data_IF_651487964428
#
_entry.id   IF_651487964428
#
_cell.length_a   1.000
_cell.length_b   1.000
_cell.length_c   1.000
_cell.angle_alpha   90.00
_cell.angle_beta   90.00
_cell.angle_gamma   90.00
#
_symmetry.space_group_name_H-M   'P 1'
#
loop_
_entity.id
_entity.type
_entity.pdbx_description
1 polymer ?
#
# COMPACT_ATOMS: atom_id res chain seq x y z
N UNK A 1 -7.17 -19.53 33.75
CA UNK A 1 -6.75 -19.63 32.75
C UNK A 1 -7.39 -19.16 31.15
N UNK A 2 -6.81 -17.91 30.77
CA UNK A 2 -7.30 -17.52 29.25
C UNK A 2 -6.88 -18.23 28.00
N UNK A 3 -7.68 -19.02 27.27
CA UNK A 3 -6.33 -19.82 26.44
C UNK A 3 -6.84 -18.65 24.86
N UNK A 4 -5.67 -18.02 24.96
CA UNK A 4 -5.68 -17.09 23.76
C UNK A 4 -5.44 -18.02 22.92
N UNK A 5 -5.80 -17.59 21.47
CA UNK A 5 -6.17 -18.88 20.45
C UNK A 5 -4.82 -17.90 19.93
N UNK A 6 -3.95 -19.00 19.29
CA UNK A 6 -2.77 -18.43 18.88
C UNK A 6 -2.78 -17.53 17.44
N UNK A 7 -2.65 -17.04 17.22
CA UNK A 7 -2.72 -15.88 15.80
C UNK A 7 -2.18 -17.17 14.75
N UNK A 8 -2.31 -16.57 13.59
CA UNK A 8 -2.13 -17.27 12.05
C UNK A 8 -0.36 -16.55 11.74
N UNK A 9 0.03 -16.92 12.04
CA UNK A 9 1.58 -16.69 11.66
C UNK A 9 1.88 -16.02 10.18
N UNK A 10 1.93 -14.94 9.35
CA UNK A 10 1.86 -14.73 8.15
C UNK A 10 3.15 -14.59 7.85
N UNK A 11 3.05 -15.38 6.64
CA UNK A 11 5.12 -15.46 6.11
C UNK A 11 4.73 -14.28 5.21
N UNK A 12 5.32 -13.22 5.34
CA UNK A 12 5.79 -12.10 4.07
C UNK A 12 7.21 -12.38 3.90
N UNK A 13 7.31 -12.10 2.29
CA UNK A 13 8.57 -12.03 1.92
C UNK A 13 9.44 -10.59 2.61
N UNK A 14 10.77 -10.60 2.89
CA UNK A 14 11.12 -9.36 3.33
C UNK A 14 11.10 -8.14 2.36
N UNK A 15 11.16 -8.15 0.99
CA UNK A 15 10.24 -7.01 0.55
C UNK A 15 8.83 -6.73 0.70
N UNK A 16 7.91 -7.12 0.93
CA UNK A 16 6.59 -6.90 1.26
C UNK A 16 6.42 -6.20 2.41
N UNK A 17 7.42 -7.14 3.79
CA UNK A 17 7.45 -6.49 4.83
C UNK A 17 8.02 -5.03 5.29
N UNK A 18 8.90 -5.03 4.40
CA UNK A 18 10.01 -3.56 4.04
C UNK A 18 8.53 -2.44 3.87
N UNK A 19 7.94 -2.61 2.49
CA UNK A 19 6.91 -2.57 1.92
C UNK A 19 5.74 -2.06 3.27
N UNK A 20 5.51 -2.75 3.86
CA UNK A 20 4.30 -2.73 5.02
C UNK A 20 4.29 -1.35 6.13
N UNK A 21 6.15 -1.66 6.12
CA UNK A 21 6.38 -0.64 7.30
C UNK A 21 6.29 0.44 6.65
N UNK A 22 7.43 0.55 5.38
CA UNK A 22 7.17 1.65 4.33
C UNK A 22 5.77 2.70 4.43
N UNK A 23 4.38 1.84 4.13
CA UNK A 23 3.42 2.22 4.04
C UNK A 23 2.60 2.76 5.11
N UNK A 24 2.64 2.09 6.45
CA UNK A 24 2.62 2.48 7.72
C UNK A 24 3.28 3.47 8.20
N UNK A 25 4.20 3.69 7.90
CA UNK A 25 4.97 4.65 8.91
C UNK A 25 4.86 5.88 7.44
N UNK A 26 4.80 5.68 6.48
CA UNK A 26 4.45 6.87 5.34
C UNK A 26 5.90 7.50 4.82
N UNK A 27 7.16 6.31 4.90
CA UNK A 27 8.68 6.30 4.53
C UNK A 27 8.79 5.92 3.48
N UNK A 28 7.37 5.44 2.71
CA UNK A 28 7.96 5.30 1.28
C UNK A 28 8.03 6.12 -0.36
N UNK A 29 9.01 5.58 -1.01
CA UNK A 29 9.49 6.25 -2.01
C UNK A 29 7.76 6.61 -3.04
N UNK A 30 6.72 7.22 -2.39
CA UNK A 30 5.27 7.66 -2.59
C UNK A 30 5.86 8.65 -4.05
N UNK A 31 4.67 8.95 -5.20
CA UNK A 31 5.02 10.12 -5.90
C UNK A 31 5.02 11.62 -5.29
N UNK A 32 4.09 11.45 -4.45
CA UNK A 32 4.08 12.99 -3.40
C UNK A 32 5.46 13.29 -2.78
N UNK A 33 6.23 12.21 -2.15
CA UNK A 33 7.72 12.13 -1.96
C UNK A 33 8.74 12.37 -2.75
N UNK A 34 8.95 11.69 -4.05
CA UNK A 34 9.79 11.55 -5.31
C UNK A 34 9.52 12.98 -6.22
N UNK A 35 8.39 13.30 -6.17
CA UNK A 35 8.24 14.95 -6.66
C UNK A 35 9.47 16.41 -6.10
N UNK A 36 9.76 15.64 -4.84
CA UNK A 36 10.79 16.87 -4.60
C UNK A 36 12.29 16.34 -4.86
N UNK A 37 12.02 15.26 -5.42
CA UNK A 37 13.38 14.56 -5.77
C UNK A 37 13.60 14.51 -7.49
N UNK A 38 12.38 14.47 -8.45
CA UNK A 38 12.75 14.38 -9.66
C UNK A 38 10.90 15.53 -9.93
N UNK A 39 10.72 16.06 -10.87
CA UNK A 39 9.96 17.02 -11.66
C UNK A 39 8.94 16.08 -12.16
N UNK A 40 8.66 15.18 -11.18
CA UNK A 40 7.17 14.49 -11.71
C UNK A 40 5.86 14.61 -10.95
N UNK A 41 4.83 14.53 -11.55
CA UNK A 41 3.58 15.26 -11.11
C UNK A 41 3.33 14.25 -9.68
N UNK A 42 3.02 15.04 -8.61
CA UNK A 42 2.55 14.25 -7.40
C UNK A 42 1.32 13.68 -7.19
N UNK A 43 0.20 14.19 -8.55
CA UNK A 43 -1.04 13.32 -8.69
C UNK A 43 -1.17 12.19 -8.55
N UNK A 44 -2.02 11.19 -7.85
CA UNK A 44 -1.82 9.78 -7.31
C UNK A 44 -2.27 9.21 -9.36
N UNK A 45 -1.81 8.47 -9.61
CA UNK A 45 -2.10 7.83 -10.80
C UNK A 45 -3.20 6.68 -11.25
N UNK A 46 -3.66 6.47 -9.94
CA UNK A 46 -4.95 5.26 -9.91
C UNK A 46 -6.52 5.96 -9.96
N UNK A 47 -6.22 7.33 -9.13
CA UNK A 47 -7.62 8.43 -9.39
C UNK A 47 -7.30 9.71 -9.51
N UNK A 48 -6.34 10.15 -10.19
CA UNK A 48 -5.87 11.30 -10.76
C UNK A 48 -6.40 12.29 -10.17
N UNK A 49 -6.90 12.39 -8.88
CA UNK A 49 -7.82 13.76 -8.07
C UNK A 49 -6.28 14.13 -6.97
N UNK A 50 -6.19 13.64 -6.36
CA UNK A 50 -5.37 13.56 -5.45
C UNK A 50 -4.02 13.28 -5.33
N UNK A 51 -3.12 13.86 -4.06
CA UNK A 51 -1.55 13.74 -4.45
C UNK A 51 -1.62 11.96 -3.72
N UNK A 52 -0.30 11.11 -4.59
CA UNK A 52 -0.17 9.79 -4.03
C UNK A 52 0.62 9.36 -2.82
N UNK A 53 -0.16 9.58 -1.57
CA UNK A 53 0.73 9.12 -0.39
C UNK A 53 -0.07 7.89 -0.01
N UNK A 54 1.10 7.13 0.83
CA UNK A 54 0.84 6.01 1.64
C UNK A 54 -0.84 5.68 1.86
N UNK A 55 -1.43 6.80 2.81
CA UNK A 55 -2.35 6.73 3.14
C UNK A 55 -3.92 7.18 1.87
N UNK A 56 -2.89 7.96 1.37
CA UNK A 56 -4.65 8.20 -0.16
C UNK A 56 -4.78 6.87 -0.34
N UNK A 57 -3.49 6.02 -1.01
CA UNK A 57 -3.58 4.35 -1.28
C UNK A 57 -4.42 3.63 -0.52
N UNK A 58 -4.07 3.54 1.04
CA UNK A 58 -4.68 2.69 1.23
C UNK A 58 -6.02 2.86 2.02
N UNK A 59 -6.27 3.96 1.88
CA UNK A 59 -7.57 4.69 3.08
C UNK A 59 -8.70 5.58 2.25
N UNK A 60 -7.86 6.55 1.10
CA UNK A 60 -8.86 7.46 0.99
C UNK A 60 -9.38 7.07 -1.21
N UNK A 61 -8.20 6.85 -1.65
CA UNK A 61 -8.42 6.46 -2.77
C UNK A 61 -9.85 6.11 -3.56
N UNK A 62 -10.57 6.43 -4.12
CA UNK A 62 -12.23 6.14 -4.46
C UNK A 62 -11.65 5.23 -5.25
N UNK A 63 -10.86 5.06 -6.14
CA UNK A 63 -10.65 3.70 -7.28
C UNK A 63 -10.32 2.92 -6.68
N UNK A 64 -9.89 2.41 -5.41
CA UNK A 64 -9.99 1.35 -4.42
C UNK A 64 -11.04 1.19 -3.54
N UNK A 65 -11.63 1.96 -3.34
CA UNK A 65 -13.16 1.47 -2.25
C UNK A 65 -13.39 0.13 -2.21
N UNK A 66 -13.83 0.10 -3.74
CA UNK A 66 -14.25 -1.67 -4.14
C UNK A 66 -13.41 -2.52 -3.27
N UNK A 67 -12.11 -2.72 -4.05
CA UNK A 67 -11.37 -3.34 -3.01
C UNK A 67 -10.97 -3.30 -1.79
N UNK A 68 -10.94 -2.30 -1.38
CA UNK A 68 -11.13 -2.14 0.27
C UNK A 68 -12.24 -2.81 0.85
N UNK A 69 -13.21 -2.76 0.47
CA UNK A 69 -14.40 -3.35 0.60
C UNK A 69 -14.74 -4.90 0.92
N UNK A 70 -14.20 -5.20 -0.88
CA UNK A 70 -13.73 -6.75 -0.70
C UNK A 70 -12.97 -7.36 0.57
N UNK A 71 -11.73 -6.71 0.78
CA UNK A 71 -10.98 -7.21 1.68
C UNK A 71 -11.38 -6.90 2.79
N UNK A 72 -12.15 -6.24 3.15
CA UNK A 72 -12.92 -6.12 4.69
C UNK A 72 -14.12 -6.87 5.04
N UNK A 73 -14.65 -7.45 4.27
CA UNK A 73 -15.47 -8.85 4.51
C UNK A 73 -15.16 -10.09 4.44
N UNK A 74 -13.22 -10.16 4.26
CA UNK A 74 -12.63 -11.28 4.42
C UNK A 74 -12.50 -11.54 5.88
N UNK A 75 -13.24 -12.34 6.38
CA UNK A 75 -13.19 -12.44 8.09
C UNK A 75 -11.36 -12.67 8.51
N UNK A 76 -10.25 -12.65 7.65
CA UNK A 76 -9.18 -12.81 7.95
C UNK A 76 -8.32 -11.26 8.41
N UNK A 77 -8.49 -11.17 9.75
CA UNK A 77 -7.55 -9.08 9.37
C UNK A 77 -6.54 -9.41 9.22
N UNK A 78 -5.36 -10.73 9.45
CA UNK A 78 -4.29 -10.54 9.15
C UNK A 78 -3.97 -10.54 7.52
N UNK A 79 -4.73 -11.22 6.63
CA UNK A 79 -4.76 -11.25 5.39
C UNK A 79 -5.03 -9.63 4.49
N UNK A 80 -5.81 -8.77 5.55
CA UNK A 80 -5.85 -7.45 4.84
C UNK A 80 -4.98 -6.29 4.96
N UNK A 81 -3.79 -6.53 5.82
CA UNK A 81 -2.91 -5.99 5.73
C UNK A 81 -1.79 -6.36 4.73
N UNK A 82 -1.52 -7.86 4.38
CA UNK A 82 -0.61 -8.67 3.50
C UNK A 82 -1.28 -7.79 2.03
N UNK A 83 -2.28 -8.21 2.20
CA UNK A 83 -3.43 -8.00 0.32
C UNK A 83 -2.87 -5.96 0.00
N UNK A 84 -3.17 -5.19 0.94
CA UNK A 84 -2.90 -3.39 1.14
C UNK A 84 -1.14 -3.65 0.77
N UNK A 85 -0.09 -4.84 1.38
CA UNK A 85 1.18 -4.53 1.02
C UNK A 85 1.34 -4.70 -0.50
N UNK A 86 0.77 -5.74 -1.21
CA UNK A 86 1.25 -6.63 -2.39
C UNK A 86 0.39 -5.68 -3.54
N UNK A 87 -0.72 -5.08 -3.21
CA UNK A 87 -1.21 -3.94 -4.00
C UNK A 87 -0.53 -2.67 -4.17
N UNK A 88 -0.10 -2.02 -2.81
CA UNK A 88 0.95 -1.34 -2.75
C UNK A 88 2.36 -1.61 -3.61
N UNK A 89 2.66 -2.81 -3.17
CA UNK A 89 3.81 -3.37 -4.17
C UNK A 89 4.13 -3.20 -5.75
N UNK A 90 2.99 -3.53 -6.60
CA UNK A 90 2.58 -3.17 -7.73
C UNK A 90 2.71 -1.73 -8.20
N UNK A 91 1.84 -1.21 -7.20
CA UNK A 91 1.94 0.51 -7.48
C UNK A 91 3.17 1.04 -7.08
N UNK A 92 4.13 0.38 -6.53
CA UNK A 92 5.18 1.30 -6.49
C UNK A 92 6.32 0.76 -7.48
N UNK A 93 5.83 -0.46 -8.02
CA UNK A 93 7.00 -1.23 -8.78
C UNK A 93 6.72 -0.71 -10.00
N UNK A 94 5.26 -0.67 -10.54
CA UNK A 94 4.41 0.60 -12.05
C UNK A 94 4.98 2.33 -11.95
N UNK A 95 5.29 2.52 -10.70
CA UNK A 95 5.84 3.59 -11.20
C UNK A 95 7.39 3.86 -10.71
N UNK A 96 8.06 3.00 -10.74
CA UNK A 96 9.74 2.86 -10.37
C UNK A 96 10.05 2.31 -11.85
N UNK A 97 9.27 1.14 -12.87
CA UNK A 97 9.32 1.21 -13.75
C UNK A 97 9.23 2.82 -15.14
N UNK A 98 8.67 3.67 -14.89
CA UNK A 98 8.65 5.02 -15.46
C UNK A 98 9.56 5.78 -15.22
N UNK A 99 10.39 5.24 -14.76
CA UNK A 99 12.16 6.24 -14.17
C UNK A 99 13.65 5.12 -15.07
N UNK A 100 12.71 4.04 -15.76
CA UNK A 100 14.06 3.54 -16.61
C UNK A 100 13.75 3.32 -18.17
N UNK A 101 13.38 4.53 -18.23
CA UNK A 101 13.10 4.95 -20.01
C UNK A 101 14.06 6.07 -20.46
#
# INVERSE_FOLDING_TARGET
YVNIPKQKVVELSRPNMKLLVQAYTGHGPFLAHLSKWKNTNAICNICMEESQTADHLINRCPSLSYERYQVMQEEDEDLRIIIKCKKMQRIIDSNFNLTAS
#
